data_IF_623355850378
#
_entry.id   IF_623355850378
#
_cell.length_a   1.000
_cell.length_b   1.000
_cell.length_c   1.000
_cell.angle_alpha   90.00
_cell.angle_beta   90.00
_cell.angle_gamma   90.00
#
_symmetry.space_group_name_H-M   'P 1'
#
loop_
_entity.id
_entity.type
_entity.pdbx_description
1 polymer ?
#
# COMPACT_ATOMS: atom_id res chain seq x y z
N UNK A 1 0.83 40.43 2.71
CA UNK A 1 1.72 39.26 2.19
C UNK A 1 0.93 37.93 1.93
N UNK A 2 1.06 37.52 0.24
CA UNK A 2 0.31 36.19 -0.13
C UNK A 2 0.12 35.10 0.68
N UNK A 3 -0.38 33.87 0.76
CA UNK A 3 -0.70 32.86 1.83
C UNK A 3 0.00 31.96 0.46
N UNK A 4 1.45 30.97 1.11
CA UNK A 4 1.70 30.11 0.11
C UNK A 4 0.99 28.91 0.03
N UNK A 5 1.01 27.80 -1.31
CA UNK A 5 -0.26 27.04 -1.43
C UNK A 5 -0.63 26.29 0.04
N UNK A 6 0.38 25.81 0.56
CA UNK A 6 0.35 24.65 1.68
C UNK A 6 -0.43 25.75 2.99
N UNK A 7 0.02 27.13 3.04
CA UNK A 7 -0.61 28.06 4.04
C UNK A 7 -2.48 27.87 3.77
N UNK A 8 -2.51 28.17 2.71
CA UNK A 8 -4.32 28.11 1.92
C UNK A 8 -4.37 27.28 1.99
N UNK A 9 -4.24 25.75 2.17
CA UNK A 9 -4.71 24.56 2.31
C UNK A 9 -5.24 24.23 3.84
N UNK A 10 -3.99 24.55 4.70
CA UNK A 10 -4.27 24.59 6.07
C UNK A 10 -5.69 25.37 6.64
N UNK A 11 -5.49 26.98 5.67
CA UNK A 11 -6.66 27.96 5.97
C UNK A 11 -7.93 27.33 5.63
N UNK A 12 -7.84 26.30 4.64
CA UNK A 12 -9.27 25.78 4.19
C UNK A 12 -10.23 24.89 4.88
N UNK A 13 -9.09 23.60 5.35
CA UNK A 13 -9.18 22.81 6.61
C UNK A 13 -9.66 23.39 7.79
N UNK A 14 -8.93 24.57 8.11
CA UNK A 14 -9.50 25.23 9.55
C UNK A 14 -10.96 26.17 9.45
N UNK A 15 -11.22 26.62 7.89
CA UNK A 15 -12.46 26.97 8.00
C UNK A 15 -13.41 25.65 8.12
N UNK A 16 -12.99 25.14 7.25
CA UNK A 16 -14.25 23.57 6.83
C UNK A 16 -14.61 23.33 8.41
N UNK A 17 -13.59 23.60 9.36
CA UNK A 17 -14.28 22.83 10.61
C UNK A 17 -14.50 24.05 11.95
N UNK A 18 -14.82 25.40 11.48
CA UNK A 18 -14.98 25.89 12.59
C UNK A 18 -16.40 26.13 13.14
N UNK A 19 -17.26 25.38 12.54
CA UNK A 19 -18.69 25.24 12.73
C UNK A 19 -18.86 23.48 13.15
N UNK A 20 -17.77 22.91 13.20
CA UNK A 20 -17.41 21.44 13.93
C UNK A 20 -18.99 20.50 13.59
N UNK A 21 -18.38 20.56 12.12
CA UNK A 21 -19.60 19.39 10.95
C UNK A 21 -19.42 18.35 11.91
N UNK A 22 -20.18 17.78 11.57
CA UNK A 22 -20.16 15.88 12.18
C UNK A 22 -19.52 14.80 10.54
N UNK A 23 -19.46 15.55 9.45
CA UNK A 23 -19.06 15.23 8.35
C UNK A 23 -18.03 16.63 7.61
N UNK A 24 -16.85 16.00 6.90
CA UNK A 24 -15.71 17.22 6.22
C UNK A 24 -15.50 16.15 5.08
N UNK A 25 -15.53 17.01 4.08
CA UNK A 25 -15.20 16.87 2.74
C UNK A 25 -14.24 17.28 2.22
N UNK A 26 -12.85 16.35 2.02
CA UNK A 26 -11.22 16.99 1.49
C UNK A 26 -11.09 16.62 0.15
N UNK A 27 -11.23 17.59 -0.78
CA UNK A 27 -10.86 17.63 -1.82
C UNK A 27 -9.34 17.64 -2.19
N UNK A 28 -8.67 16.64 -2.45
CA UNK A 28 -7.05 16.55 -3.10
C UNK A 28 -6.16 17.37 -1.61
N UNK A 29 -6.59 16.83 -0.44
CA UNK A 29 -6.02 17.96 0.26
C UNK A 29 -4.48 17.92 0.73
N UNK A 30 -3.82 16.81 -0.12
CA UNK A 30 -2.39 16.86 -0.03
C UNK A 30 -1.54 17.51 -1.38
N UNK A 31 -2.20 17.66 -1.98
CA UNK A 31 -1.89 17.78 -3.33
C UNK A 31 -1.23 19.28 -3.32
N UNK A 32 0.54 18.96 -3.79
CA UNK A 32 1.67 20.26 -3.70
C UNK A 32 2.29 20.70 -2.99
N UNK A 33 1.87 19.69 -1.86
CA UNK A 33 1.87 20.17 -0.18
C UNK A 33 3.26 19.14 -0.27
N UNK A 34 4.14 20.30 0.69
CA UNK A 34 5.52 19.63 1.31
C UNK A 34 5.20 18.75 2.23
N UNK A 35 6.55 17.53 2.17
CA UNK A 35 6.39 16.05 3.55
C UNK A 35 5.42 16.34 4.81
N UNK A 36 6.38 17.51 5.15
CA UNK A 36 6.40 18.03 6.73
C UNK A 36 4.58 18.67 6.74
N UNK A 37 4.28 19.28 5.96
CA UNK A 37 3.14 19.60 5.95
C UNK A 37 1.89 18.78 5.99
N UNK A 38 2.31 17.80 4.17
CA UNK A 38 1.14 16.54 4.84
C UNK A 38 1.13 15.72 6.11
N UNK A 39 2.37 15.52 6.68
CA UNK A 39 1.98 14.87 7.86
C UNK A 39 1.33 15.59 8.89
N UNK A 40 1.31 16.72 8.81
CA UNK A 40 0.61 17.59 9.85
C UNK A 40 -0.65 18.12 9.76
N UNK A 41 -0.77 17.64 8.40
CA UNK A 41 -2.88 17.85 8.14
C UNK A 41 -3.30 16.78 8.37
N UNK A 42 -2.48 15.31 7.99
CA UNK A 42 -2.74 14.16 8.64
C UNK A 42 -3.26 13.57 10.27
N UNK A 43 -2.24 13.97 10.80
CA UNK A 43 -2.48 13.96 12.45
C UNK A 43 -3.59 15.06 12.54
N UNK A 44 -3.85 16.01 12.20
CA UNK A 44 -5.19 16.64 12.63
C UNK A 44 -6.42 16.04 11.68
N UNK A 45 -6.52 15.65 10.66
CA UNK A 45 -7.71 14.49 10.44
C UNK A 45 -7.73 13.64 11.29
N UNK A 46 -6.70 12.58 11.54
CA UNK A 46 -6.82 11.47 12.33
C UNK A 46 -7.68 12.03 13.65
N UNK A 47 -6.86 13.69 14.24
CA UNK A 47 -7.55 14.20 15.80
C UNK A 47 -8.85 14.09 15.19
N UNK A 48 -9.24 14.58 14.16
CA UNK A 48 -11.11 14.68 14.24
C UNK A 48 -11.39 13.84 14.32
N UNK A 49 -11.24 12.43 13.35
CA UNK A 49 -11.81 10.84 13.06
C UNK A 49 -12.19 10.47 14.19
N UNK A 50 -11.05 10.97 15.47
CA UNK A 50 -11.05 10.16 17.12
C UNK A 50 -12.24 10.88 17.71
N UNK A 51 -12.08 12.30 17.59
CA UNK A 51 -13.49 13.01 18.04
C UNK A 51 -14.66 12.54 17.42
N UNK A 52 -15.15 11.25 16.60
CA UNK A 52 -16.38 11.06 15.97
C UNK A 52 -16.71 12.02 14.81
N UNK A 53 -15.74 12.75 13.88
CA UNK A 53 -16.20 13.37 12.87
C UNK A 53 -15.49 12.44 11.60
N UNK A 54 -16.84 12.14 10.34
CA UNK A 54 -16.46 11.49 9.78
C UNK A 54 -15.52 12.28 8.29
N UNK A 55 -14.67 12.06 7.76
CA UNK A 55 -13.97 12.52 7.10
C UNK A 55 -14.03 11.37 5.63
N UNK A 56 -14.34 12.39 4.81
CA UNK A 56 -14.48 12.25 2.98
C UNK A 56 -13.29 12.18 2.70
N UNK A 57 -12.58 11.72 1.75
CA UNK A 57 -11.16 12.43 1.02
C UNK A 57 -11.10 11.80 -0.18
N UNK A 58 -10.84 12.34 -1.30
CA UNK A 58 -10.68 12.25 -2.55
C UNK A 58 -9.45 12.56 -2.78
N UNK A 59 -7.95 11.57 -3.77
CA UNK A 59 -6.88 11.03 -3.60
C UNK A 59 -6.68 10.69 -4.71
N UNK A 60 -5.05 10.86 -5.48
CA UNK A 60 -4.84 10.19 -6.74
C UNK A 60 -3.84 9.57 -5.96
N UNK A 61 -2.87 10.09 -4.51
CA UNK A 61 -2.03 9.22 -4.24
C UNK A 61 -2.71 7.96 -3.28
N UNK A 62 -2.64 6.72 -3.69
CA UNK A 62 -2.74 5.28 -3.40
C UNK A 62 -2.21 5.58 -2.12
N UNK A 63 -0.84 5.04 -1.57
CA UNK A 63 -0.27 5.34 -0.26
C UNK A 63 -0.59 6.18 0.64
N UNK A 64 -1.64 7.32 0.45
CA UNK A 64 -2.06 7.80 1.40
C UNK A 64 -3.71 7.51 1.77
N UNK A 65 -4.41 7.02 0.80
CA UNK A 65 -5.68 5.99 0.95
C UNK A 65 -5.51 5.09 1.59
N UNK A 66 -4.52 4.11 1.50
CA UNK A 66 -4.37 2.81 2.34
C UNK A 66 -4.03 3.35 3.75
N UNK A 67 -2.93 4.47 3.60
CA UNK A 67 -2.79 4.76 5.24
C UNK A 67 -3.78 5.46 6.06
N UNK A 68 -5.30 5.92 5.44
CA UNK A 68 -5.62 7.39 6.14
C UNK A 68 -7.14 6.07 6.18
N UNK A 69 -7.23 5.59 5.33
CA UNK A 69 -8.67 5.65 5.02
C UNK A 69 -9.21 4.11 5.60
N UNK A 70 -10.11 3.64 6.48
CA UNK A 70 -10.83 2.85 7.01
C UNK A 70 -11.72 2.11 5.32
N UNK A 71 -12.48 2.73 4.80
CA UNK A 71 -12.71 2.13 3.45
C UNK A 71 -12.77 3.04 2.14
N UNK A 72 -12.26 2.42 1.44
CA UNK A 72 -11.74 3.03 0.46
C UNK A 72 -12.35 2.70 -0.93
N UNK A 73 -13.36 4.14 -2.11
CA UNK A 73 -14.10 3.78 -3.17
C UNK A 73 -13.05 3.73 -4.20
N UNK A 74 -12.63 2.49 -5.41
CA UNK A 74 -12.31 2.85 -6.57
C UNK A 74 -12.89 3.18 -7.34
N UNK A 75 -12.71 4.63 -8.38
CA UNK A 75 -13.50 4.98 -9.53
C UNK A 75 -12.77 5.22 -10.66
N UNK A 76 -13.46 4.59 -11.78
CA UNK A 76 -12.39 4.79 -13.28
C UNK A 76 -13.24 4.53 -14.15
N UNK A 77 -13.38 5.60 -14.87
CA UNK A 77 -13.94 5.90 -16.47
C UNK A 77 -15.83 6.39 -15.49
N UNK A 78 -15.48 7.05 -14.40
CA UNK A 78 -16.45 7.96 -13.85
C UNK A 78 -17.77 6.81 -13.32
N UNK A 79 -16.93 5.68 -12.84
CA UNK A 79 -17.68 4.66 -12.49
C UNK A 79 -16.83 3.96 -11.01
N UNK A 80 -18.20 3.57 -10.16
CA UNK A 80 -17.49 3.56 -8.78
C UNK A 80 -17.09 1.51 -8.99
N UNK A 81 -15.94 1.21 -9.35
CA UNK A 81 -15.29 -0.43 -9.49
C UNK A 81 -15.19 -0.94 -8.52
N UNK A 82 -15.11 -0.59 -7.23
CA UNK A 82 -14.60 -1.10 -5.89
C UNK A 82 -15.17 -0.06 -4.67
N UNK A 83 -15.71 -0.78 -3.96
CA UNK A 83 -16.08 -0.22 -2.13
C UNK A 83 -15.91 -1.16 -1.21
N UNK A 84 -15.10 -1.29 -0.62
CA UNK A 84 -14.85 -2.04 0.93
C UNK A 84 -13.61 -1.36 1.64
N UNK A 85 -13.33 -2.19 2.99
CA UNK A 85 -12.82 -1.71 3.90
C UNK A 85 -11.39 -2.23 3.07
N UNK A 86 -10.39 -0.90 3.44
CA UNK A 86 -8.90 -1.06 3.31
C UNK A 86 -8.06 -2.56 3.53
N UNK A 87 -8.72 -3.07 4.12
CA UNK A 87 -8.24 -4.24 4.64
C UNK A 87 -8.63 -5.21 3.73
N UNK A 88 -9.93 -5.57 3.60
CA UNK A 88 -10.18 -6.40 2.23
C UNK A 88 -10.10 -5.88 0.91
N UNK A 89 -9.60 -4.79 0.53
CA UNK A 89 -9.21 -4.40 -0.96
C UNK A 89 -7.64 -5.36 -0.99
N UNK A 90 -7.07 -5.03 0.13
CA UNK A 90 -5.58 -5.58 -0.15
C UNK A 90 -5.52 -7.18 0.10
N UNK A 91 -6.56 -7.67 0.58
CA UNK A 91 -6.81 -8.99 0.66
C UNK A 91 -6.72 -9.76 -0.46
N UNK A 92 -7.31 -9.00 -1.23
CA UNK A 92 -7.16 -9.36 -2.77
C UNK A 92 -6.07 -9.60 -3.67
N UNK A 93 -5.13 -9.07 -2.94
CA UNK A 93 -3.37 -9.55 -3.59
C UNK A 93 -3.29 -10.58 -3.09
N UNK A 94 -3.43 -11.98 -4.23
CA UNK A 94 -3.19 -13.51 -3.28
C UNK A 94 -2.16 -13.21 -3.99
N UNK A 95 -0.57 -12.82 -4.16
CA UNK A 95 0.86 -12.85 -4.39
C UNK A 95 1.49 -12.27 -3.90
N UNK A 96 2.27 -12.72 -3.37
CA UNK A 96 3.60 -12.14 -2.57
C UNK A 96 4.66 -12.31 -2.95
N UNK A 97 5.77 -11.04 -2.95
CA UNK A 97 7.00 -10.97 -3.03
C UNK A 97 7.22 -11.37 -1.80
N UNK A 98 8.92 -12.17 -2.30
CA UNK A 98 9.97 -12.76 -0.98
C UNK A 98 11.10 -12.10 -1.72
N UNK A 99 12.14 -11.70 -0.85
CA UNK A 99 13.89 -11.19 -1.18
C UNK A 99 14.31 -12.08 -0.22
N UNK A 100 15.38 -13.22 -1.00
CA UNK A 100 16.22 -13.71 0.37
C UNK A 100 18.04 -13.18 -0.38
N UNK A 101 18.45 -12.61 0.95
CA UNK A 101 20.03 -12.51 0.07
C UNK A 101 20.29 -14.03 1.34
N UNK A 102 21.27 -14.10 -0.11
CA UNK A 102 21.96 -15.62 0.16
C UNK A 102 23.53 -15.27 0.27
N UNK A 103 24.33 -16.74 0.62
CA UNK A 103 25.50 -16.71 0.15
C UNK A 103 26.35 -17.44 -1.25
N UNK A 104 25.24 -17.50 -1.75
CA UNK A 104 25.73 -18.21 -2.96
C UNK A 104 24.65 -18.38 -3.76
N UNK A 105 24.69 -18.44 -5.20
CA UNK A 105 23.21 -18.84 -6.04
C UNK A 105 22.82 -19.80 -5.57
N UNK A 106 21.27 -19.75 -5.88
CA UNK A 106 20.43 -20.69 -4.84
C UNK A 106 19.75 -21.26 -7.05
N UNK A 107 19.43 -23.17 -6.64
CA UNK A 107 18.96 -24.17 -7.66
C UNK A 107 17.28 -23.50 -7.80
N UNK A 108 16.65 -22.91 -7.11
CA UNK A 108 15.51 -22.64 -7.02
C UNK A 108 14.95 -21.65 -8.77
N UNK A 109 14.16 -22.36 -9.67
CA UNK A 109 13.82 -22.09 -10.27
C UNK A 109 11.86 -22.15 -10.14
N UNK A 110 11.14 -21.65 -11.56
CA UNK A 110 9.69 -21.95 -11.96
C UNK A 110 9.30 -23.23 -11.52
N UNK A 111 9.90 -24.34 -11.71
CA UNK A 111 9.20 -25.39 -11.67
C UNK A 111 9.33 -25.86 -10.17
N UNK A 112 10.04 -24.98 -9.45
CA UNK A 112 10.71 -25.74 -7.60
C UNK A 112 9.01 -26.08 -6.85
N UNK A 113 8.54 -25.28 -7.49
CA UNK A 113 7.04 -25.47 -7.14
C UNK A 113 5.36 -24.50 -8.00
N UNK A 114 4.39 -25.61 -7.96
CA UNK A 114 3.41 -25.32 -8.46
C UNK A 114 3.13 -23.74 -9.07
N UNK A 115 2.82 -22.73 -7.72
CA UNK A 115 2.89 -21.61 -7.84
C UNK A 115 3.74 -20.54 -7.25
N UNK A 116 5.06 -20.97 -7.83
CA UNK A 116 6.43 -20.30 -7.86
C UNK A 116 6.54 -19.23 -9.09
N UNK A 117 7.00 -18.88 -8.79
CA UNK A 117 7.86 -17.28 -9.99
C UNK A 117 8.91 -16.76 -9.83
N UNK A 118 9.99 -17.17 -10.39
CA UNK A 118 11.49 -16.70 -10.26
C UNK A 118 11.60 -15.31 -10.85
N UNK A 119 11.60 -14.39 -10.09
CA UNK A 119 11.25 -12.86 -10.57
C UNK A 119 13.08 -12.45 -11.16
N UNK A 120 14.06 -12.60 -10.29
CA UNK A 120 15.74 -12.76 -10.26
C UNK A 120 16.19 -13.93 -9.13
N UNK A 121 17.09 -14.11 -9.25
CA UNK A 121 18.22 -15.67 -9.11
C UNK A 121 19.72 -14.89 -9.32
N UNK A 122 20.49 -14.40 -8.52
CA UNK A 122 21.82 -13.59 -8.79
C UNK A 122 22.40 -14.74 -7.55
N UNK A 123 24.04 -14.35 -7.65
CA UNK A 123 24.86 -14.78 -6.54
C UNK A 123 23.96 -14.67 -5.40
N UNK A 124 23.69 -13.44 -4.70
CA UNK A 124 23.87 -13.26 -3.34
C UNK A 124 21.84 -12.94 -3.19
N UNK A 125 21.58 -12.75 -4.36
CA UNK A 125 19.71 -12.24 -4.15
C UNK A 125 19.11 -13.34 -4.86
N UNK A 126 18.11 -13.70 -4.38
CA UNK A 126 16.74 -14.65 -4.73
C UNK A 126 15.68 -13.44 -4.80
N UNK A 127 14.57 -13.59 -6.29
CA UNK A 127 13.45 -12.65 -5.87
C UNK A 127 12.35 -13.82 -5.90
N UNK A 128 11.59 -13.92 -5.37
CA UNK A 128 10.58 -14.92 -5.44
C UNK A 128 8.72 -14.42 -5.66
N UNK A 129 7.86 -14.74 -6.62
CA UNK A 129 6.81 -14.41 -6.14
C UNK A 129 6.07 -15.76 -6.24
N UNK A 130 5.14 -15.61 -4.93
CA UNK A 130 4.48 -16.92 -5.13
C UNK A 130 2.73 -16.38 -4.73
N UNK A 131 1.97 -17.26 -4.42
CA UNK A 131 0.04 -17.28 -4.23
C UNK A 131 0.60 -17.75 -2.55
N UNK A 132 0.16 -16.88 -1.60
CA UNK A 132 -0.30 -17.25 -0.53
C UNK A 132 -1.00 -18.17 0.15
N UNK A 133 -1.87 -18.89 -0.87
CA UNK A 133 -3.02 -19.60 -0.78
C UNK A 133 -2.17 -20.57 -0.86
N UNK A 134 -1.29 -20.93 -1.52
CA UNK A 134 -0.87 -22.56 -1.91
C UNK A 134 0.78 -22.62 -1.38
N UNK A 135 1.07 -21.82 -1.25
CA UNK A 135 2.62 -21.36 -0.92
C UNK A 135 3.13 -20.85 0.44
N UNK A 136 3.88 -21.43 1.44
CA UNK A 136 4.38 -20.56 2.18
C UNK A 136 6.08 -20.81 2.65
N UNK A 137 6.34 -19.35 2.90
CA UNK A 137 7.39 -18.93 2.46
C UNK A 137 8.27 -19.68 3.98
N UNK A 138 8.35 -20.57 4.65
CA UNK A 138 8.57 -21.71 5.55
C UNK A 138 8.94 -22.70 4.53
N UNK A 139 8.22 -23.21 3.89
CA UNK A 139 8.43 -24.11 2.53
C UNK A 139 9.57 -23.91 1.70
N UNK A 140 9.32 -22.34 1.18
CA UNK A 140 10.47 -21.78 0.30
C UNK A 140 11.69 -21.69 0.81
N UNK A 141 12.22 -21.50 2.14
CA UNK A 141 12.95 -21.41 3.39
C UNK A 141 13.70 -22.90 3.42
N UNK A 142 13.07 -23.89 3.50
CA UNK A 142 13.49 -25.20 3.86
C UNK A 142 13.78 -25.86 2.85
N UNK A 143 13.37 -25.11 1.55
CA UNK A 143 14.27 -25.54 0.64
C UNK A 143 15.63 -25.03 0.00
N UNK A 144 15.87 -23.83 0.60
CA UNK A 144 17.08 -22.87 -0.06
C UNK A 144 17.93 -23.70 1.07
N UNK A 145 17.47 -23.87 2.54
CA UNK A 145 18.68 -24.89 3.19
C UNK A 145 18.85 -25.80 2.97
N UNK A 146 18.13 -26.99 2.06
CA UNK A 146 18.58 -28.74 1.69
C UNK A 146 19.46 -28.12 0.50
N UNK A 147 20.03 -27.22 0.06
CA UNK A 147 20.72 -26.77 -1.06
C UNK A 147 22.04 -26.47 -0.35
N UNK A 148 21.84 -26.34 1.38
CA UNK A 148 23.18 -25.96 2.21
C UNK A 148 23.38 -24.55 2.24
N UNK A 149 22.66 -23.39 1.44
CA UNK A 149 23.26 -22.30 1.25
C UNK A 149 21.83 -21.43 2.13
N UNK A 150 23.25 -20.30 3.00
CA UNK A 150 22.62 -19.33 4.10
C UNK A 150 21.78 -18.91 3.61
N UNK A 151 20.43 -18.53 4.22
CA UNK A 151 20.12 -17.19 4.23
C UNK A 151 20.74 -15.76 4.87
N UNK A 152 21.22 -14.93 4.86
CA UNK A 152 21.38 -13.62 5.63
C UNK A 152 20.49 -12.93 6.03
N UNK A 153 19.92 -12.30 4.96
CA UNK A 153 18.23 -11.47 5.23
C UNK A 153 17.08 -12.20 4.47
N UNK A 154 15.98 -11.74 4.77
CA UNK A 154 14.59 -12.05 4.03
C UNK A 154 13.74 -10.99 4.39
N UNK A 155 13.30 -10.27 3.62
CA UNK A 155 12.05 -8.94 3.14
C UNK A 155 11.18 -9.61 2.00
N UNK A 156 9.96 -9.04 2.69
CA UNK A 156 8.47 -9.57 2.27
C UNK A 156 7.74 -8.37 1.69
N UNK A 157 7.03 -8.50 0.42
CA UNK A 157 6.07 -7.31 -0.17
C UNK A 157 4.98 -8.10 -0.53
N UNK A 158 3.63 -7.53 0.58
CA UNK A 158 2.65 -8.12 0.53
C UNK A 158 1.88 -7.50 -0.86
N UNK A 159 2.14 -6.55 -1.77
CA UNK A 159 1.46 -5.96 -2.14
C UNK A 159 0.80 -4.45 -1.84
N UNK A 160 0.20 -3.97 -2.91
CA UNK A 160 -0.27 -2.57 -1.69
C UNK A 160 -1.41 -2.21 -2.74
N UNK A 161 -1.85 -0.80 -2.18
CA UNK A 161 -3.13 -0.56 -3.42
C UNK A 161 -3.23 -0.35 -4.70
N UNK A 162 -1.75 -0.32 -5.13
CA UNK A 162 -1.66 0.31 -6.33
C UNK A 162 -1.96 -1.15 -7.06
N UNK A 163 -1.39 -2.21 -6.58
CA UNK A 163 -1.77 -3.48 -7.42
C UNK A 163 -3.24 -4.04 -7.37
N UNK A 164 -3.95 -3.47 -6.67
CA UNK A 164 -5.40 -3.58 -6.41
C UNK A 164 -6.12 -2.80 -7.46
N UNK A 165 -5.35 -1.42 -7.32
CA UNK A 165 -5.93 -0.41 -8.39
C UNK A 165 -5.64 -1.02 -9.90
N UNK A 166 -4.32 -1.25 -10.02
CA UNK A 166 -4.02 -1.60 -11.14
C UNK A 166 -4.69 -2.89 -12.22
N UNK A 167 -5.02 -4.04 -11.09
CA UNK A 167 -6.19 -5.10 -11.64
C UNK A 167 -7.70 -4.89 -11.80
N UNK A 168 -8.14 -3.84 -10.67
CA UNK A 168 -9.11 -3.54 -10.84
C UNK A 168 -10.17 -2.57 -12.28
N UNK A 169 -8.69 -1.89 -12.85
CA UNK A 169 -8.69 -0.51 -14.52
C UNK A 169 -8.08 -1.20 -15.12
N UNK A 170 -7.17 -2.62 -15.37
CA UNK A 170 -6.68 -3.02 -16.09
C UNK A 170 -7.77 -3.63 -17.22
N UNK A 171 -8.14 -2.99 -18.28
CA UNK A 171 -8.83 -3.64 -19.39
C UNK A 171 -8.34 -5.21 -20.14
#
# INVERSE_FOLDING_TARGET
RALSGGMKRRLLVAKAMVHQPPIIILDEPTAGVDVELRNTLWENVKSLNKQGVTTILTTHYLEEAEKMCDRIGIINDGKLVALDTTKNLLDRIQTKIVYFTTDKKTNINDNTFESLKVISNDEQRLVLSYEKSKLTIDTIISEIKKQNIKIHDISTDDGDLEDVFLRLTKK
#
